data_IF_942306829451
#
_entry.id   IF_942306829451
#
_cell.length_a   1.000
_cell.length_b   1.000
_cell.length_c   1.000
_cell.angle_alpha   90.00
_cell.angle_beta   90.00
_cell.angle_gamma   90.00
#
_symmetry.space_group_name_H-M   'P 1'
#
loop_
_entity.id
_entity.type
_entity.pdbx_description
1 polymer ?
#
# COMPACT_ATOMS: atom_id res chain seq x y z
N UNK A 1 4.14 11.54 -32.16
CA UNK A 1 3.19 10.74 -32.30
C UNK A 1 3.14 9.54 -31.09
N UNK A 2 2.59 9.48 -30.07
CA UNK A 2 2.51 8.68 -29.06
C UNK A 2 1.56 9.26 -27.88
N UNK A 3 0.40 8.49 -28.01
CA UNK A 3 -0.86 8.59 -27.18
C UNK A 3 -0.72 7.33 -26.34
N UNK A 4 -0.50 7.81 -24.86
CA UNK A 4 -0.73 7.41 -23.57
C UNK A 4 -0.51 8.33 -22.52
N UNK A 5 -1.30 8.23 -21.62
CA UNK A 5 -2.88 7.30 -21.57
C UNK A 5 -3.19 8.40 -19.72
N UNK A 6 -4.64 8.53 -20.38
CA UNK A 6 -5.20 9.46 -18.96
C UNK A 6 -5.68 7.98 -18.16
N UNK A 7 -4.88 7.55 -17.35
CA UNK A 7 -5.55 7.18 -16.27
C UNK A 7 -5.03 7.74 -14.70
N UNK A 8 -5.54 8.74 -14.19
CA UNK A 8 -5.44 8.98 -13.04
C UNK A 8 -6.96 9.38 -13.02
N UNK A 9 -7.65 8.54 -13.09
CA UNK A 9 -9.09 7.70 -12.17
C UNK A 9 -8.96 8.65 -10.74
N UNK A 10 -9.66 9.44 -10.81
CA UNK A 10 -10.46 10.38 -9.76
C UNK A 10 -11.12 9.21 -8.54
N UNK A 11 -10.25 9.00 -7.75
CA UNK A 11 -10.77 8.12 -6.40
C UNK A 11 -11.74 9.09 -5.68
N UNK A 12 -12.97 9.78 -6.33
CA UNK A 12 -13.65 9.73 -6.02
C UNK A 12 -14.74 9.00 -4.59
N UNK A 13 -14.99 8.91 -4.11
CA UNK A 13 -15.57 7.42 -2.98
C UNK A 13 -16.80 6.91 -4.07
N UNK A 14 -16.91 5.81 -3.54
CA UNK A 14 -18.00 5.12 -4.57
C UNK A 14 -19.44 6.00 -4.03
N UNK A 15 -20.30 6.83 -5.35
CA UNK A 15 -21.31 7.23 -5.40
C UNK A 15 -22.10 6.40 -4.14
N UNK A 16 -22.25 6.64 -3.21
CA UNK A 16 -23.44 5.87 -1.80
C UNK A 16 -24.97 5.94 -2.85
N UNK A 17 -25.25 5.41 -3.47
CA UNK A 17 -26.67 5.56 -4.21
C UNK A 17 -27.46 5.15 -2.76
N UNK A 18 -28.42 6.11 -2.54
CA UNK A 18 -29.44 5.72 -1.73
C UNK A 18 -30.35 4.54 -2.01
N UNK A 19 -30.01 3.77 -0.90
CA UNK A 19 -30.63 2.20 -0.72
C UNK A 19 -32.13 2.37 -1.55
N UNK A 20 -31.92 2.35 -2.97
CA UNK A 20 -33.83 3.05 -3.52
C UNK A 20 -35.02 2.12 -2.65
N UNK A 21 -34.79 0.85 -2.11
CA UNK A 21 -35.47 0.75 -1.39
C UNK A 21 -35.94 1.16 0.13
N UNK A 22 -35.28 1.88 0.46
CA UNK A 22 -35.40 2.39 1.86
C UNK A 22 -36.07 3.71 1.15
N UNK A 23 -35.91 4.16 0.23
CA UNK A 23 -36.47 5.84 -0.45
C UNK A 23 -37.55 5.53 -1.09
N UNK A 24 -37.99 4.33 -1.41
CA UNK A 24 -39.42 3.68 -2.22
C UNK A 24 -40.29 3.32 -0.83
N UNK A 25 -39.58 2.76 0.46
CA UNK A 25 -40.84 2.73 1.70
C UNK A 25 -40.70 4.11 2.37
N UNK A 26 -40.06 5.13 2.21
CA UNK A 26 -39.91 6.67 2.42
C UNK A 26 -41.55 7.22 1.62
N UNK A 27 -41.32 6.72 0.17
CA UNK A 27 -42.77 7.74 -0.73
C UNK A 27 -43.77 7.00 -0.49
N UNK A 28 -43.69 6.05 0.44
CA UNK A 28 -44.81 5.26 0.50
C UNK A 28 -45.71 6.00 2.21
N UNK A 29 -45.31 6.29 2.55
CA UNK A 29 -45.65 6.63 4.47
C UNK A 29 -45.35 7.85 4.46
N UNK A 30 -45.75 8.69 3.74
CA UNK A 30 -46.20 10.59 4.38
C UNK A 30 -44.76 10.92 4.99
N UNK A 31 -44.70 12.11 4.59
CA UNK A 31 -42.80 12.78 5.06
C UNK A 31 -42.55 12.84 6.11
N UNK A 32 -43.72 13.27 7.45
CA UNK A 32 -43.27 13.73 8.83
C UNK A 32 -42.47 13.16 9.38
N UNK A 33 -42.91 11.91 9.93
CA UNK A 33 -42.18 11.11 10.81
C UNK A 33 -40.73 10.08 11.00
N UNK A 34 -40.83 9.86 9.07
CA UNK A 34 -40.47 8.71 8.77
C UNK A 34 -38.60 9.70 8.11
N UNK A 35 -38.81 10.81 7.84
CA UNK A 35 -37.70 11.50 8.18
C UNK A 35 -36.76 11.66 9.03
N UNK A 36 -37.33 11.76 10.16
CA UNK A 36 -36.86 11.65 11.65
C UNK A 36 -36.13 10.18 12.26
N UNK A 37 -36.56 8.92 12.07
CA UNK A 37 -35.91 8.15 11.93
C UNK A 37 -35.34 8.05 10.87
N UNK A 38 -35.26 7.88 10.03
CA UNK A 38 -34.34 8.33 8.68
C UNK A 38 -33.10 9.31 9.38
N UNK A 39 -32.82 10.16 9.93
CA UNK A 39 -32.30 10.96 10.32
C UNK A 39 -31.51 10.62 11.32
N UNK A 40 -31.66 9.74 12.64
CA UNK A 40 -31.12 9.25 13.65
C UNK A 40 -30.27 8.27 13.11
N UNK A 41 -31.04 7.12 12.02
CA UNK A 41 -29.95 6.34 11.48
C UNK A 41 -29.27 7.14 10.82
N UNK A 42 -29.24 8.18 9.99
CA UNK A 42 -28.03 8.56 9.09
C UNK A 42 -26.74 9.77 10.16
N UNK A 43 -27.63 9.99 11.54
CA UNK A 43 -26.61 10.44 12.19
C UNK A 43 -26.36 9.78 13.32
N UNK A 44 -26.45 8.14 13.53
CA UNK A 44 -25.18 7.42 14.07
C UNK A 44 -24.48 6.62 12.68
N UNK A 45 -23.96 7.92 11.94
CA UNK A 45 -23.06 7.05 10.71
C UNK A 45 -22.15 8.16 10.27
N UNK A 46 -23.19 8.95 10.66
CA UNK A 46 -21.73 10.53 10.01
C UNK A 46 -22.12 11.57 11.24
N UNK A 47 -20.85 11.42 12.29
CA UNK A 47 -20.04 11.82 12.92
C UNK A 47 -19.32 13.45 12.90
N UNK A 48 -19.30 13.63 11.40
CA UNK A 48 -18.24 14.62 10.88
C UNK A 48 -18.49 16.23 10.33
N UNK A 49 -19.81 16.34 10.46
CA UNK A 49 -20.44 17.81 9.74
C UNK A 49 -20.83 19.08 11.35
N UNK A 50 -19.94 19.83 10.77
CA UNK A 50 -20.45 21.31 11.94
C UNK A 50 -21.73 21.82 11.85
N UNK A 51 -22.12 21.85 10.18
CA UNK A 51 -23.01 22.37 10.07
C UNK A 51 -24.45 21.71 10.34
N UNK A 52 -23.96 20.56 10.93
CA UNK A 52 -25.53 19.62 11.15
C UNK A 52 -26.05 19.67 12.58
N UNK A 53 -25.21 20.64 13.71
CA UNK A 53 -25.69 20.52 15.10
C UNK A 53 -26.61 21.84 15.25
N UNK A 54 -26.58 22.48 13.88
CA UNK A 54 -27.72 23.40 13.81
C UNK A 54 -29.19 22.95 13.52
N UNK A 55 -29.05 22.18 12.76
CA UNK A 55 -30.03 21.47 12.14
C UNK A 55 -30.64 20.65 12.96
N UNK A 56 -30.12 19.75 13.51
CA UNK A 56 -30.46 18.65 15.01
C UNK A 56 -31.25 19.59 16.15
N UNK A 57 -30.56 20.67 16.37
CA UNK A 57 -31.65 21.45 17.69
C UNK A 57 -32.87 21.93 17.38
N UNK A 58 -32.78 22.25 15.53
CA UNK A 58 -34.31 22.65 15.46
C UNK A 58 -35.42 22.09 15.11
N UNK A 59 -34.91 20.32 14.71
CA UNK A 59 -35.50 19.17 14.59
C UNK A 59 -36.06 18.72 16.19
N UNK A 60 -35.71 18.66 17.14
CA UNK A 60 -35.75 17.90 18.63
C UNK A 60 -36.99 18.81 18.90
N UNK A 61 -37.57 20.10 18.92
CA UNK A 61 -38.44 20.77 19.29
C UNK A 61 -39.63 19.75 18.43
N UNK A 62 -39.68 19.84 17.79
CA UNK A 62 -40.41 19.23 16.75
C UNK A 62 -41.48 17.16 17.03
N UNK A 63 -40.54 16.57 17.35
CA UNK A 63 -40.77 14.86 17.47
C UNK A 63 -41.36 15.15 18.82
N UNK A 64 -42.79 14.76 18.58
CA UNK A 64 -43.97 14.27 19.36
C UNK A 64 -43.46 12.79 19.67
N UNK A 65 -43.37 12.70 21.18
CA UNK A 65 -42.69 11.01 21.31
C UNK A 65 -43.77 10.45 21.35
N UNK A 66 -43.87 9.07 20.71
CA UNK A 66 -45.09 8.13 20.19
C UNK A 66 -44.36 7.00 21.43
N UNK A 67 -45.62 6.67 21.85
CA UNK A 67 -45.27 5.70 22.54
C UNK A 67 -44.85 4.15 22.22
N UNK A 68 -43.84 3.64 23.54
CA UNK A 68 -43.15 1.99 22.77
C UNK A 68 -44.03 1.19 21.96
N UNK A 69 -45.34 1.14 22.88
CA UNK A 69 -46.85 0.24 22.34
C UNK A 69 -47.22 0.90 20.60
N UNK A 70 -47.06 2.27 20.74
CA UNK A 70 -48.29 2.82 19.11
C UNK A 70 -46.76 1.83 18.35
N UNK A 71 -45.60 2.08 18.72
CA UNK A 71 -44.25 1.61 17.57
C UNK A 71 -44.41 0.55 17.18
N UNK A 72 -45.04 -0.42 18.28
CA UNK A 72 -44.51 -2.17 18.02
C UNK A 72 -46.08 -2.58 17.37
N UNK A 73 -47.74 -1.45 17.33
CA UNK A 73 -48.73 -2.23 16.76
C UNK A 73 -48.81 -1.40 15.17
N UNK A 74 -48.34 -0.77 14.59
CA UNK A 74 -48.10 0.36 13.49
C UNK A 74 -47.53 -0.10 12.68
N UNK A 75 -48.51 -1.42 11.53
CA UNK A 75 -47.43 -1.92 10.25
C UNK A 75 -46.62 -1.21 9.72
N UNK A 76 -46.59 0.28 9.48
CA UNK A 76 -45.49 0.94 9.01
C UNK A 76 -44.42 1.02 9.92
N UNK A 77 -44.36 0.85 10.69
CA UNK A 77 -42.85 1.72 11.56
C UNK A 77 -42.19 -0.20 11.91
N UNK A 78 -43.37 -1.44 11.74
CA UNK A 78 -42.59 -2.61 11.48
C UNK A 78 -41.60 -2.55 10.16
N UNK A 79 -42.57 -2.33 9.26
CA UNK A 79 -41.52 -2.82 7.92
C UNK A 79 -40.75 -1.53 7.70
N UNK A 80 -40.61 -0.70 8.26
CA UNK A 80 -39.41 0.77 8.35
C UNK A 80 -38.16 -0.61 9.16
N UNK A 81 -38.23 -1.08 10.59
CA UNK A 81 -37.46 -1.86 11.09
C UNK A 81 -37.08 -3.20 10.58
N UNK A 82 -37.82 -3.76 9.89
CA UNK A 82 -37.26 -4.59 8.96
C UNK A 82 -36.02 -4.13 7.57
N UNK A 83 -36.86 -2.72 7.16
CA UNK A 83 -35.76 -2.61 5.88
C UNK A 83 -34.57 -1.84 6.23
N UNK A 84 -34.66 -1.35 7.79
CA UNK A 84 -33.49 -0.97 8.52
C UNK A 84 -32.21 -2.43 9.08
N UNK A 85 -33.14 -3.09 9.40
CA UNK A 85 -32.29 -4.31 9.50
C UNK A 85 -31.57 -4.81 8.50
N UNK A 86 -32.16 -5.13 7.36
CA UNK A 86 -32.02 -5.89 6.08
C UNK A 86 -30.77 -5.11 5.45
N UNK A 87 -30.72 -3.58 5.84
CA UNK A 87 -29.96 -2.47 4.75
C UNK A 87 -28.27 -2.38 5.95
N UNK A 88 -29.01 -2.75 7.33
CA UNK A 88 -27.64 -3.11 8.25
C UNK A 88 -27.18 -4.52 7.71
N UNK A 89 -27.33 -5.35 7.63
CA UNK A 89 -27.22 -6.90 7.16
C UNK A 89 -26.11 -6.70 5.78
N UNK A 90 -26.86 -6.11 4.93
CA UNK A 90 -26.49 -5.87 3.74
C UNK A 90 -25.00 -4.97 3.86
N UNK A 91 -24.98 -3.93 4.36
CA UNK A 91 -23.68 -2.94 5.11
C UNK A 91 -22.37 -4.00 5.42
N UNK A 92 -23.31 -4.58 6.54
CA UNK A 92 -22.21 -5.55 6.99
C UNK A 92 -21.47 -6.31 5.61
N UNK A 93 -22.35 -7.25 5.11
CA UNK A 93 -21.81 -7.97 4.07
C UNK A 93 -21.12 -7.38 3.39
N UNK A 94 -21.18 -5.94 2.78
CA UNK A 94 -20.14 -5.48 2.12
C UNK A 94 -19.07 -5.21 2.65
N UNK A 95 -19.44 -4.16 3.80
CA UNK A 95 -17.74 -4.92 4.75
C UNK A 95 -17.21 -5.46 4.80
N UNK A 96 -17.40 -6.60 4.96
CA UNK A 96 -16.70 -8.13 4.71
C UNK A 96 -16.24 -8.14 3.42
N UNK A 97 -16.92 -8.36 2.59
CA UNK A 97 -16.90 -8.29 0.80
C UNK A 97 -14.90 -7.11 0.70
N UNK A 98 -15.74 -6.41 0.77
CA UNK A 98 -14.25 -4.87 1.26
C UNK A 98 -13.21 -5.56 1.79
N UNK A 99 -13.68 -5.62 3.03
CA UNK A 99 -12.16 -6.41 3.49
C UNK A 99 -11.48 -7.66 2.61
N UNK A 100 -12.28 -8.94 2.55
CA UNK A 100 -12.00 -10.31 1.62
C UNK A 100 -10.72 -9.52 0.62
N UNK A 101 -11.53 -8.42 -0.22
CA UNK A 101 -10.68 -7.89 -1.66
C UNK A 101 -9.37 -7.21 -0.79
N UNK A 102 -9.12 -6.28 -0.38
CA UNK A 102 -8.04 -5.81 0.46
C UNK A 102 -7.53 -6.74 1.11
N UNK A 103 -7.79 -8.03 1.59
CA UNK A 103 -6.73 -8.91 2.03
C UNK A 103 -6.00 -9.78 0.97
N UNK A 104 -6.97 -10.35 0.18
CA UNK A 104 -6.46 -10.48 -1.20
C UNK A 104 -5.54 -10.05 -1.82
N UNK A 105 -5.45 -8.58 -2.11
CA UNK A 105 -4.97 -7.59 -2.60
C UNK A 105 -3.57 -7.56 -2.01
N UNK A 106 -3.71 -7.63 -0.59
CA UNK A 106 -2.59 -7.19 0.13
C UNK A 106 -1.88 -8.30 0.19
N UNK A 107 -2.12 -9.62 0.43
CA UNK A 107 -1.76 -10.79 0.31
C UNK A 107 -0.83 -11.46 -0.69
N UNK A 108 -1.24 -10.88 -2.35
CA UNK A 108 -0.94 -10.78 -3.60
C UNK A 108 0.60 -10.34 -3.62
N UNK A 109 0.81 -8.51 -3.36
CA UNK A 109 1.66 -7.36 -3.15
C UNK A 109 2.53 -8.18 -2.17
N UNK A 110 2.21 -9.02 -1.27
CA UNK A 110 3.34 -9.28 -0.09
C UNK A 110 4.11 -10.84 -0.60
N UNK A 111 3.39 -11.45 -1.30
CA UNK A 111 3.99 -12.84 -2.30
C UNK A 111 5.10 -12.40 -3.02
N UNK A 112 4.59 -11.08 -3.75
CA UNK A 112 5.35 -10.66 -4.55
C UNK A 112 7.00 -10.24 -4.23
N UNK A 113 6.21 -9.37 -3.20
CA UNK A 113 7.66 -8.20 -2.18
C UNK A 113 8.80 -9.64 -1.46
N UNK A 114 7.93 -10.95 -1.34
CA UNK A 114 8.69 -11.74 -0.31
C UNK A 114 9.05 -13.13 -1.48
N UNK A 115 8.77 -12.84 -2.36
CA UNK A 115 9.80 -13.56 -3.62
C UNK A 115 10.85 -12.56 -4.37
N UNK A 116 10.97 -11.16 -3.72
CA UNK A 116 11.98 -10.77 -4.27
C UNK A 116 12.59 -10.75 -3.45
N UNK A 117 14.36 -10.55 -3.71
CA UNK A 117 15.34 -10.66 -3.48
C UNK A 117 15.95 -9.02 -2.54
N UNK A 118 17.08 -9.03 -1.83
CA UNK A 118 17.09 -10.60 -0.86
C UNK A 118 16.26 -10.78 0.10
N UNK A 119 16.18 -12.65 0.19
CA UNK A 119 14.80 -12.69 0.90
C UNK A 119 14.00 -12.65 1.59
N UNK A 120 13.24 -13.41 2.63
CA UNK A 120 12.27 -13.66 3.33
C UNK A 120 13.06 -12.99 5.03
N UNK A 121 14.71 -12.71 4.57
CA UNK A 121 15.17 -13.39 6.10
C UNK A 121 16.39 -11.65 6.15
N UNK A 122 16.18 -10.80 4.88
CA UNK A 122 16.96 -9.72 4.73
C UNK A 122 16.39 -8.30 4.42
N UNK A 123 16.94 -7.22 5.67
CA UNK A 123 16.60 -6.36 5.76
C UNK A 123 15.28 -5.88 6.70
N UNK A 124 14.28 -6.01 6.30
CA UNK A 124 12.91 -5.68 6.96
C UNK A 124 13.33 -6.24 8.95
N UNK A 125 12.98 -5.28 9.27
CA UNK A 125 12.96 -5.38 10.58
C UNK A 125 12.13 -6.34 11.01
N UNK A 126 12.34 -7.09 12.15
CA UNK A 126 11.65 -8.40 12.05
C UNK A 126 10.25 -8.55 12.30
N UNK A 127 9.78 -7.22 12.74
CA UNK A 127 8.55 -7.23 12.95
C UNK A 127 7.24 -7.13 11.52
N UNK A 128 7.76 -6.68 11.09
CA UNK A 128 7.25 -6.15 9.48
C UNK A 128 7.52 -7.39 8.92
N UNK A 129 8.40 -8.43 8.48
CA UNK A 129 8.57 -9.43 7.72
C UNK A 129 7.46 -10.71 8.53
N UNK A 130 7.41 -10.07 9.42
CA UNK A 130 6.65 -11.57 10.88
C UNK A 130 5.23 -11.67 10.08
N UNK A 131 4.58 -9.88 9.94
CA UNK A 131 3.25 -9.91 9.53
C UNK A 131 2.72 -9.64 8.06
N UNK A 132 4.20 -9.63 7.28
CA UNK A 132 3.84 -10.10 5.85
C UNK A 132 4.20 -11.54 5.49
N UNK A 133 4.73 -12.30 6.65
CA UNK A 133 4.65 -13.71 6.59
C UNK A 133 3.23 -14.30 7.17
N UNK A 134 2.89 -13.74 7.97
CA UNK A 134 1.21 -14.22 8.68
C UNK A 134 0.21 -13.72 8.12
N UNK A 135 0.65 -12.95 6.91
CA UNK A 135 -1.01 -12.01 5.95
C UNK A 135 -0.64 -13.55 4.98
N UNK A 136 0.49 -13.84 4.24
CA UNK A 136 0.83 -15.17 3.32
C UNK A 136 0.64 -16.33 4.21
N UNK A 137 0.82 -16.52 5.31
CA UNK A 137 0.26 -18.26 5.94
C UNK A 137 -1.17 -18.25 6.03
N UNK A 138 -1.88 -17.10 6.55
CA UNK A 138 -3.66 -16.52 6.78
C UNK A 138 -3.14 -17.11 8.22
N UNK A 139 -2.47 -17.21 9.18
CA UNK A 139 -2.13 -17.41 10.25
C UNK A 139 -2.91 -16.46 11.24
N UNK A 140 -2.79 -15.02 11.19
CA UNK A 140 -3.34 -14.33 12.18
C UNK A 140 -4.56 -13.70 11.16
N UNK A 141 -5.52 -12.98 11.86
CA UNK A 141 -6.57 -12.32 11.80
C UNK A 141 -5.86 -10.49 11.56
N UNK A 142 -5.81 -9.89 10.43
CA UNK A 142 -5.82 -8.55 10.39
C UNK A 142 -6.96 -7.80 10.46
N UNK A 143 -6.58 -6.45 11.47
CA UNK A 143 -7.61 -5.52 11.68
C UNK A 143 -7.25 -4.68 10.74
N UNK A 144 -8.61 -3.96 9.92
CA UNK A 144 -8.42 -2.99 8.47
C UNK A 144 -7.73 -1.92 8.73
N UNK A 145 -7.17 -1.03 10.00
CA UNK A 145 -6.44 -0.53 9.61
C UNK A 145 -4.46 -1.20 9.80
N UNK A 146 -4.66 -2.44 9.99
CA UNK A 146 -3.50 -2.63 9.80
C UNK A 146 -3.16 -3.10 8.53
N UNK A 147 -4.20 -4.15 7.98
CA UNK A 147 -4.48 -4.17 6.42
C UNK A 147 -3.89 -2.78 5.43
N UNK A 148 -4.62 -1.68 5.74
CA UNK A 148 -4.59 -0.79 5.24
C UNK A 148 -2.80 -0.18 5.06
N UNK A 149 -2.53 0.01 6.33
CA UNK A 149 -0.86 -0.03 6.45
C UNK A 149 0.04 -1.17 5.83
N UNK A 150 -0.49 -1.98 5.53
CA UNK A 150 0.70 -3.18 4.47
C UNK A 150 0.04 -2.99 3.57
N UNK A 151 -1.02 -2.53 2.73
CA UNK A 151 -0.90 -2.71 1.79
C UNK A 151 -0.27 -1.09 1.10
N UNK A 152 -0.33 0.10 1.58
CA UNK A 152 0.20 1.10 1.37
C UNK A 152 1.80 0.85 1.34
N UNK A 153 2.50 -0.01 2.55
CA UNK A 153 3.76 -0.10 2.69
C UNK A 153 4.28 -1.29 1.34
N UNK A 154 3.39 -1.65 1.22
CA UNK A 154 3.96 -3.24 -0.12
C UNK A 154 4.05 -2.11 -1.31
N UNK A 155 2.98 -1.69 -1.25
CA UNK A 155 2.83 -0.85 -2.85
C UNK A 155 3.62 -0.04 -3.26
N UNK A 156 4.13 0.88 -2.28
CA UNK A 156 5.23 1.77 -2.22
C UNK A 156 6.58 0.97 -2.02
N UNK A 157 6.79 -0.39 -1.53
CA UNK A 157 8.56 -0.93 -1.82
C UNK A 157 8.27 -1.52 -3.06
N UNK A 158 6.84 -2.13 -3.87
CA UNK A 158 7.15 -2.58 -5.01
C UNK A 158 7.42 -1.32 -5.96
N UNK A 159 6.91 -0.57 -5.65
CA UNK A 159 6.81 0.47 -6.68
C UNK A 159 8.55 1.11 -6.56
N UNK A 160 9.12 1.06 -5.31
CA UNK A 160 10.88 1.33 -5.57
C UNK A 160 11.60 0.77 -5.66
N UNK A 161 11.28 -0.74 -5.71
CA UNK A 161 11.64 -2.07 -6.40
C UNK A 161 11.72 -1.70 -7.91
N UNK A 162 11.01 -1.39 -8.78
CA UNK A 162 10.52 -0.81 -10.01
C UNK A 162 11.49 0.11 -10.37
N UNK A 163 11.30 1.08 -9.39
CA UNK A 163 12.46 2.15 -9.63
C UNK A 163 13.86 2.11 -9.62
N UNK A 164 14.15 1.43 -8.80
CA UNK A 164 15.30 0.74 -9.13
C UNK A 164 15.80 0.18 -9.88
N UNK A 165 15.16 -0.55 -10.62
CA UNK A 165 15.31 -1.10 -12.13
C UNK A 165 15.33 0.05 -13.07
N UNK A 166 14.10 1.25 -12.93
CA UNK A 166 13.89 2.02 -14.13
C UNK A 166 15.47 2.99 -14.26
N UNK A 167 16.19 3.09 -12.97
CA UNK A 167 17.29 3.68 -12.80
C UNK A 167 18.47 3.15 -13.33
N UNK A 168 18.83 1.82 -13.37
CA UNK A 168 19.95 0.96 -14.29
C UNK A 168 19.50 1.25 -15.58
N UNK A 169 18.48 1.19 -15.78
CA UNK A 169 17.71 1.14 -17.67
C UNK A 169 18.16 3.23 -18.01
N UNK A 170 18.26 3.94 -17.32
CA UNK A 170 18.51 5.23 -17.37
C UNK A 170 19.89 5.71 -17.55
N UNK A 171 20.39 4.58 -16.54
CA UNK A 171 21.94 4.76 -16.38
C UNK A 171 22.55 4.20 -17.34
N UNK A 172 22.30 3.26 -18.14
CA UNK A 172 22.92 2.77 -19.29
C UNK A 172 24.03 1.83 -18.97
N UNK A 173 23.92 1.04 -18.20
CA UNK A 173 24.97 0.40 -17.19
C UNK A 173 25.66 -0.46 -18.55
N UNK A 174 25.26 -0.97 -19.82
CA UNK A 174 25.68 -1.75 -20.48
C UNK A 174 25.34 -2.80 -20.56
N UNK A 175 24.88 -3.19 -19.57
CA UNK A 175 24.21 -5.02 -19.11
C UNK A 175 23.12 -5.01 -19.05
N UNK A 176 22.33 -6.02 -19.39
CA UNK A 176 21.24 -6.61 -19.25
C UNK A 176 21.28 -7.07 -17.78
N UNK A 177 20.71 -6.62 -16.56
CA UNK A 177 20.55 -6.52 -15.02
C UNK A 177 19.33 -7.01 -14.56
N UNK A 178 19.10 -8.16 -13.96
CA UNK A 178 17.59 -8.25 -13.81
C UNK A 178 16.91 -7.79 -13.47
N UNK A 179 15.63 -7.49 -13.42
CA UNK A 179 14.72 -6.63 -12.95
C UNK A 179 15.08 -6.90 -10.94
N UNK A 180 14.45 -5.27 -10.30
CA UNK A 180 14.92 -5.86 -9.05
C UNK A 180 14.31 -6.38 -8.11
N UNK A 181 13.57 -7.30 -8.75
CA UNK A 181 12.77 -8.24 -7.86
C UNK A 181 13.23 -9.69 -8.24
N UNK A 182 13.70 -9.54 -9.26
CA UNK A 182 14.18 -11.42 -9.48
C UNK A 182 15.76 -11.65 -8.74
N UNK A 183 16.80 -10.66 -9.13
CA UNK A 183 17.67 -10.22 -8.58
C UNK A 183 18.06 -11.17 -7.04
N UNK A 184 18.89 -12.03 -7.15
CA UNK A 184 19.10 -12.95 -5.95
C UNK A 184 20.52 -12.04 -5.40
N UNK A 185 20.85 -10.99 -4.20
CA UNK A 185 21.47 -10.73 -3.99
C UNK A 185 22.41 -11.70 -2.85
N UNK A 186 21.76 -12.45 -2.04
CA UNK A 186 22.45 -13.67 -1.12
C UNK A 186 23.19 -14.44 -1.74
N UNK A 187 22.45 -14.90 -3.04
CA UNK A 187 23.67 -15.34 -3.91
C UNK A 187 24.46 -14.87 -4.54
N UNK A 188 24.58 -13.55 -4.86
CA UNK A 188 25.57 -12.79 -5.68
C UNK A 188 26.93 -12.63 -4.22
N UNK A 189 26.19 -12.18 -2.96
CA UNK A 189 27.55 -12.09 -2.06
C UNK A 189 28.13 -13.30 -1.66
N UNK A 190 27.21 -14.75 -1.20
CA UNK A 190 28.10 -15.98 -1.42
C UNK A 190 28.96 -15.69 -2.52
N UNK A 191 28.58 -15.95 -3.89
CA UNK A 191 29.57 -15.72 -4.99
C UNK A 191 30.88 -15.03 -4.70
N UNK A 192 30.95 -13.95 -4.66
CA UNK A 192 31.69 -12.83 -4.41
C UNK A 192 32.80 -12.90 -3.13
N UNK A 193 32.21 -14.03 -2.17
CA UNK A 193 32.88 -13.94 -0.92
C UNK A 193 33.80 -15.14 -1.26
N UNK A 194 33.07 -16.01 -2.03
CA UNK A 194 33.91 -17.58 -2.66
C UNK A 194 34.61 -17.34 -3.17
N UNK A 195 34.47 -15.95 -4.10
CA UNK A 195 35.69 -16.01 -5.38
C UNK A 195 36.84 -15.30 -5.07
N UNK A 196 36.71 -14.56 -3.45
CA UNK A 196 37.73 -13.72 -3.12
C UNK A 196 38.95 -14.93 -2.63
N UNK A 197 38.43 -15.73 -2.07
CA UNK A 197 39.16 -17.04 -1.70
C UNK A 197 39.77 -17.71 -2.59
N UNK A 198 39.38 -17.85 -3.80
CA UNK A 198 39.56 -18.59 -4.81
C UNK A 198 41.28 -18.44 -5.55
N UNK A 199 41.68 -19.67 -5.70
CA UNK A 199 42.87 -20.30 -5.18
C UNK A 199 43.80 -19.59 -7.05
N UNK A 200 42.69 -19.17 -7.98
CA UNK A 200 43.07 -17.84 -9.49
C UNK A 200 43.05 -16.91 -8.98
N UNK A 201 44.13 -16.07 -9.19
CA UNK A 201 44.81 -14.73 -8.96
C UNK A 201 43.65 -13.95 -9.36
N UNK A 202 43.63 -14.10 -10.67
CA UNK A 202 42.28 -13.23 -11.14
C UNK A 202 41.14 -12.90 -11.03
N UNK A 203 40.22 -14.06 -10.51
CA UNK A 203 39.25 -13.94 -9.83
C UNK A 203 39.07 -13.63 -8.62
N UNK A 204 39.92 -13.94 -7.91
CA UNK A 204 40.05 -13.45 -6.44
C UNK A 204 40.46 -11.78 -6.67
N UNK A 205 41.44 -11.06 -7.39
CA UNK A 205 41.42 -9.98 -7.45
C UNK A 205 40.05 -9.40 -7.94
N UNK A 206 39.60 -9.94 -9.00
CA UNK A 206 38.25 -8.81 -9.57
C UNK A 206 37.34 -8.95 -8.43
N UNK A 207 37.31 -9.93 -7.73
CA UNK A 207 36.36 -10.28 -6.51
C UNK A 207 36.44 -9.08 -5.46
N UNK A 208 37.70 -8.78 -5.33
CA UNK A 208 38.29 -7.84 -4.38
C UNK A 208 38.03 -6.97 -4.54
N UNK A 209 37.90 -6.34 -5.96
CA UNK A 209 37.55 -4.92 -7.11
C UNK A 209 36.48 -4.80 -6.67
N UNK A 210 35.62 -5.93 -6.86
CA UNK A 210 33.83 -5.65 -7.04
C UNK A 210 33.46 -5.49 -5.97
N UNK A 211 33.92 -5.81 -4.91
CA UNK A 211 33.74 -5.97 -2.73
C UNK A 211 34.06 -4.34 -2.86
N UNK A 212 34.90 -4.02 -3.20
CA UNK A 212 35.11 -2.37 -2.77
C UNK A 212 34.74 -1.14 -3.62
N UNK A 213 34.63 -1.75 -5.00
CA UNK A 213 33.73 -0.97 -5.74
C UNK A 213 32.11 -0.90 -4.65
N UNK A 214 31.70 -2.10 -4.36
CA UNK A 214 30.55 -2.08 -3.76
C UNK A 214 30.29 -1.10 -2.62
N UNK A 215 31.53 -1.32 -1.57
CA UNK A 215 31.39 -0.57 -0.59
C UNK A 215 31.58 1.01 -0.52
N UNK A 216 31.81 1.16 -1.82
CA UNK A 216 31.39 2.59 -1.86
C UNK A 216 30.50 3.17 -2.42
N UNK A 217 29.88 2.62 -3.44
CA UNK A 217 28.73 3.18 -4.04
C UNK A 217 27.70 2.80 -2.73
N UNK A 218 27.63 1.57 -1.95
CA UNK A 218 26.35 1.85 -0.63
C UNK A 218 26.90 3.21 0.16
N UNK A 219 27.76 3.47 0.18
CA UNK A 219 27.85 4.65 1.03
C UNK A 219 27.38 5.82 0.40
N UNK A 220 27.38 6.25 -1.07
CA UNK A 220 26.74 6.75 -2.16
C UNK A 220 25.17 6.97 -1.94
N UNK A 221 25.16 5.33 -2.38
CA UNK A 221 23.39 5.32 -2.78
C UNK A 221 22.96 5.62 -1.32
N UNK A 222 23.41 5.52 -0.37
CA UNK A 222 22.51 5.90 1.18
C UNK A 222 22.65 7.57 1.34
N UNK A 223 24.17 8.28 0.82
CA UNK A 223 23.90 9.33 1.24
C UNK A 223 23.26 10.10 0.39
N UNK A 224 22.71 9.60 -1.20
CA UNK A 224 22.01 10.33 -1.85
C UNK A 224 20.48 10.27 -1.79
N UNK A 225 20.35 9.41 -0.62
CA UNK A 225 18.26 9.11 -0.54
C UNK A 225 17.73 9.18 -1.78
N UNK A 226 18.23 8.58 -3.11
CA UNK A 226 17.17 8.56 -4.69
C UNK A 226 16.31 7.74 -3.92
N UNK A 227 15.58 6.95 -3.00
CA UNK A 227 14.52 6.50 -2.80
C UNK A 227 13.88 7.09 -1.33
N UNK A 228 13.19 8.16 -1.52
CA UNK A 228 12.51 8.79 -0.31
C UNK A 228 11.80 7.55 0.30
N UNK A 229 12.33 7.78 1.91
CA UNK A 229 11.23 6.58 2.81
C UNK A 229 9.87 7.29 2.79
N UNK A 230 8.46 6.08 2.71
CA UNK A 230 7.22 7.02 3.30
C UNK A 230 7.00 6.97 4.76
N UNK A 231 8.12 6.53 5.28
CA UNK A 231 8.10 7.07 6.88
C UNK A 231 9.71 6.53 7.60
N UNK A 232 9.97 7.78 8.38
CA UNK A 232 11.24 7.64 9.64
C UNK A 232 11.72 6.43 10.36
N UNK A 233 10.89 5.48 10.02
CA UNK A 233 10.50 4.40 11.00
C UNK A 233 10.57 3.26 10.23
N UNK A 234 10.81 2.95 9.00
CA UNK A 234 10.94 1.92 8.08
C UNK A 234 12.09 0.88 8.39
N UNK A 235 12.96 1.45 9.16
CA UNK A 235 14.17 0.81 9.54
C UNK A 235 15.22 0.41 8.30
N UNK A 236 15.96 -0.77 8.39
CA UNK A 236 16.83 -1.55 7.04
C UNK A 236 15.68 -1.76 6.02
N UNK A 237 14.31 -2.30 6.19
CA UNK A 237 13.71 -2.91 5.53
C UNK A 237 13.30 -2.40 3.88
N UNK A 238 14.11 -1.20 3.74
CA UNK A 238 13.94 -0.33 2.63
C UNK A 238 15.71 -0.22 1.89
N UNK A 239 16.46 -1.20 2.34
CA UNK A 239 17.35 -1.86 1.61
C UNK A 239 17.52 -2.12 -0.16
N UNK A 240 16.45 -3.57 0.19
CA UNK A 240 16.03 -4.22 -1.52
C UNK A 240 16.40 -3.26 -2.56
N UNK A 241 15.57 -1.91 -2.37
CA UNK A 241 16.06 -1.00 -3.94
C UNK A 241 17.37 -0.52 -4.11
N UNK A 242 18.01 -0.30 -3.00
CA UNK A 242 19.52 0.66 -2.86
C UNK A 242 20.32 -0.56 -3.52
N UNK A 243 19.91 -1.70 -2.95
CA UNK A 243 20.83 -3.16 -3.09
C UNK A 243 21.33 -3.58 -4.83
N UNK A 244 20.27 -3.27 -5.23
CA UNK A 244 19.77 -3.59 -6.47
C UNK A 244 20.76 -2.78 -7.66
N UNK A 245 20.83 -1.37 -7.25
CA UNK A 245 21.70 -0.41 -7.95
C UNK A 245 22.84 -0.64 -7.44
N UNK A 246 22.98 -0.70 -6.05
CA UNK A 246 24.70 -1.09 -5.39
C UNK A 246 25.58 -2.43 -5.83
N UNK A 247 24.93 -3.49 -6.21
CA UNK A 247 24.97 -4.22 -7.10
C UNK A 247 25.45 -4.52 -8.35
N UNK A 248 24.09 -3.44 -9.23
CA UNK A 248 24.14 -4.39 -10.39
C UNK A 248 25.25 -2.81 -11.39
N UNK A 249 25.78 -2.00 -10.56
CA UNK A 249 26.97 -1.32 -10.84
C UNK A 249 28.51 -1.69 -11.04
N UNK A 250 28.56 -2.32 -10.00
CA UNK A 250 30.15 -3.15 -10.11
C UNK A 250 29.78 -4.43 -11.07
N UNK A 251 29.11 -4.83 -11.78
CA UNK A 251 28.90 -6.12 -12.33
C UNK A 251 29.07 -5.27 -13.60
N UNK A 252 28.94 -4.30 -14.14
CA UNK A 252 28.64 -3.31 -15.40
C UNK A 252 30.40 -3.43 -15.82
N UNK A 253 31.33 -3.67 -14.77
CA UNK A 253 32.59 -3.43 -15.35
C UNK A 253 32.75 -1.46 -15.35
N UNK A 254 32.12 -0.93 -14.66
CA UNK A 254 32.58 0.81 -14.82
C UNK A 254 33.16 0.51 -13.89
N UNK A 255 34.50 1.65 -14.56
CA UNK A 255 35.75 2.46 -13.51
C UNK A 255 34.58 3.10 -12.33
N UNK A 256 35.58 3.73 -11.13
CA UNK A 256 35.11 3.99 -10.00
C UNK A 256 34.23 5.22 -10.30
N UNK A 257 35.05 6.18 -10.95
CA UNK A 257 34.92 7.53 -12.27
C UNK A 257 33.19 7.47 -12.74
N UNK A 258 32.82 6.59 -13.69
CA UNK A 258 32.27 6.48 -14.53
C UNK A 258 31.02 5.89 -13.51
N UNK A 259 30.75 4.70 -12.72
CA UNK A 259 29.86 4.73 -11.41
C UNK A 259 29.66 6.25 -10.97
N UNK A 260 30.27 6.49 -10.06
CA UNK A 260 30.20 8.23 -9.38
C UNK A 260 29.51 9.16 -10.54
N UNK A 261 29.79 9.50 -11.72
CA UNK A 261 29.04 10.42 -12.48
C UNK A 261 27.96 9.75 -12.96
N UNK A 262 27.69 9.03 -13.50
CA UNK A 262 26.15 7.76 -13.34
C UNK A 262 25.66 8.47 -12.25
N UNK A 263 25.83 8.09 -11.02
CA UNK A 263 25.05 8.25 -9.89
C UNK A 263 24.73 9.66 -9.25
N UNK A 264 25.72 10.62 -9.85
CA UNK A 264 25.27 12.19 -9.84
C UNK A 264 24.49 12.88 -10.87
N UNK A 265 24.41 12.02 -11.59
CA UNK A 265 23.74 12.07 -13.09
C UNK A 265 22.00 11.83 -12.44
N UNK A 266 22.16 10.03 -11.88
CA UNK A 266 20.52 10.08 -11.57
C UNK A 266 20.02 10.99 -10.71
N UNK A 267 20.76 11.66 -9.71
CA UNK A 267 20.52 12.81 -8.81
C UNK A 267 20.24 13.59 -9.27
N UNK A 268 20.41 14.41 -9.83
CA UNK A 268 20.16 15.50 -10.89
C UNK A 268 18.79 15.60 -11.57
N UNK A 269 18.65 14.02 -12.11
CA UNK A 269 17.21 13.84 -12.42
C UNK A 269 16.17 14.14 -11.59
N UNK A 270 16.05 13.01 -10.28
CA UNK A 270 15.44 13.16 -9.24
C UNK A 270 15.02 14.19 -8.93
N UNK A 271 16.21 15.14 -8.81
CA UNK A 271 16.12 16.48 -7.98
C UNK A 271 14.94 17.47 -8.62
N UNK A 272 15.29 17.30 -10.42
CA UNK A 272 13.92 18.19 -11.13
C UNK A 272 12.75 17.85 -11.22
N UNK A 273 12.10 16.44 -11.12
CA UNK A 273 10.81 15.92 -10.56
C UNK A 273 10.51 16.20 -9.61
#
# INVERSE_FOLDING_TARGET
MSTMDEEFVSTSPPSIEPNTRIMDVCRTAGVGMLATCLLQSLIATTEAATDFNAFRTDKENRITVISDEDILENPVCLKLAEALHEASRDMDNLREQHRDKQYNLAKEKAIRYMASYPGPHSAGGPALHVQISELIIGGRQFEEGQLSYLDTVLATRLQMMQQATDFLQFMDIGIQFPPAHEFDQDKWFKTVLSDKRSQNLLVATTAREKRGIYDKIFSLVYEHQFFRLASRWQGPGNQKPKQNIVIALPEANLSEREVEQKLIALRRMISIC
#
